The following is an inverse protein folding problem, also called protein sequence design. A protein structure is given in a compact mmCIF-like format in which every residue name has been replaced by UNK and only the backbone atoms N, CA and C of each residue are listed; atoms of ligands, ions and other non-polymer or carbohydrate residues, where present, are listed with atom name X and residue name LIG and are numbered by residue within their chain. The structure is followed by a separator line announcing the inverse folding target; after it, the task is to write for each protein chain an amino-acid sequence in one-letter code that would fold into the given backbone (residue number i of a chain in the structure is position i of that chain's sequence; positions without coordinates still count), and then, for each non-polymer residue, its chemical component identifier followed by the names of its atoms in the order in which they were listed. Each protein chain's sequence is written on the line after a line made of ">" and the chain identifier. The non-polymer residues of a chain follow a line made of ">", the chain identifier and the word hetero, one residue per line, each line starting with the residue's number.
data_IF_787111022392
#
_entry.id   IF_787111022392
#
_cell.length_a   1.000
_cell.length_b   1.000
_cell.length_c   1.000
_cell.angle_alpha   90.00
_cell.angle_beta   90.00
_cell.angle_gamma   90.00
#
_symmetry.space_group_name_H-M   'P 1'
#
loop_
_entity.id
_entity.type
_entity.pdbx_description
1 polymer ?
#
# COMPACT_ATOMS: atom_id res chain seq x y z
N UNK A 1 -8.18 10.80 -27.09
CA UNK A 1 -8.82 10.60 -25.31
C UNK A 1 -8.49 9.17 -25.38
N UNK A 2 -8.22 8.41 -24.29
CA UNK A 2 -7.83 7.41 -24.16
C UNK A 2 -8.54 6.36 -24.05
N UNK A 3 -10.24 6.39 -24.01
CA UNK A 3 -10.79 5.25 -24.31
C UNK A 3 -10.55 4.82 -26.09
N UNK A 4 -10.53 5.76 -27.20
CA UNK A 4 -10.18 5.78 -28.39
C UNK A 4 -8.65 4.92 -28.96
N UNK A 5 -7.74 5.11 -28.17
CA UNK A 5 -6.51 4.12 -28.29
C UNK A 5 -6.94 2.77 -27.66
N UNK A 6 -7.53 2.68 -26.95
CA UNK A 6 -7.44 1.38 -26.05
C UNK A 6 -8.54 0.50 -26.67
N UNK A 7 -9.49 1.44 -27.84
CA UNK A 7 -10.64 0.59 -28.19
C UNK A 7 -9.80 0.06 -29.42
N UNK A 8 -8.82 0.84 -30.27
CA UNK A 8 -8.31 -0.31 -31.20
C UNK A 8 -7.27 -1.00 -30.87
N UNK A 9 -6.57 -0.67 -29.53
CA UNK A 9 -5.66 -2.34 -28.85
C UNK A 9 -6.59 -3.14 -28.56
N UNK A 10 -7.63 -3.10 -28.29
CA UNK A 10 -8.27 -4.45 -27.61
C UNK A 10 -9.07 -4.90 -29.33
N UNK A 11 -9.22 -4.43 -30.19
CA UNK A 11 -9.63 -4.72 -31.67
C UNK A 11 -8.61 -5.66 -31.61
N UNK A 12 -7.33 -5.05 -31.97
CA UNK A 12 -5.92 -5.83 -32.62
C UNK A 12 -6.05 -7.00 -31.66
N UNK A 13 -6.12 -6.62 -30.51
CA UNK A 13 -6.01 -8.51 -29.11
C UNK A 13 -6.95 -9.57 -29.45
N UNK A 14 -8.22 -9.02 -29.81
CA UNK A 14 -9.02 -9.88 -30.27
C UNK A 14 -9.10 -10.42 -31.61
N UNK A 15 -8.64 -9.99 -32.55
CA UNK A 15 -7.98 -10.12 -34.12
C UNK A 15 -6.78 -10.70 -34.37
N UNK A 16 -6.49 -10.68 -32.88
CA UNK A 16 -5.08 -11.73 -32.85
C UNK A 16 -3.70 -11.11 -34.02
N UNK A 17 -4.01 -9.44 -34.00
CA UNK A 17 -3.37 -8.98 -34.93
C UNK A 17 -2.17 -8.09 -34.16
N UNK A 18 -0.84 -8.53 -34.65
CA UNK A 18 0.60 -7.72 -34.37
C UNK A 18 0.42 -6.65 -34.72
N UNK A 19 0.09 -5.27 -33.63
CA UNK A 19 0.30 -4.03 -34.30
C UNK A 19 1.19 -3.54 -33.40
N UNK A 20 2.00 -2.01 -33.44
CA UNK A 20 2.51 -1.42 -32.04
C UNK A 20 1.81 -1.29 -30.75
N UNK A 21 0.28 -1.45 -30.85
CA UNK A 21 -0.61 -0.78 -30.41
C UNK A 21 -0.85 -2.50 -29.43
N UNK A 22 -0.35 -3.30 -29.66
CA UNK A 22 -0.65 -4.36 -29.28
C UNK A 22 0.96 -4.94 -28.33
N UNK A 23 1.96 -4.41 -29.00
CA UNK A 23 3.35 -4.32 -28.65
C UNK A 23 3.65 -3.61 -27.08
N UNK A 24 2.36 -2.32 -26.56
CA UNK A 24 2.71 -1.63 -25.37
C UNK A 24 2.96 -1.94 -24.45
N UNK A 25 4.02 -1.76 -23.43
CA UNK A 25 4.63 -2.43 -21.99
C UNK A 25 3.58 -2.64 -20.95
N UNK A 26 2.17 -1.89 -21.34
CA UNK A 26 1.33 -2.44 -20.59
C UNK A 26 0.32 -3.28 -21.08
N UNK A 27 0.37 -3.94 -22.24
CA UNK A 27 -0.76 -4.93 -22.71
C UNK A 27 0.11 -6.47 -22.05
N UNK A 28 -1.03 -6.93 -21.70
CA UNK A 28 -0.80 -8.23 -21.20
C UNK A 28 0.01 -8.33 -19.89
N UNK A 29 0.37 -7.48 -19.49
CA UNK A 29 1.11 -7.27 -18.32
C UNK A 29 0.30 -8.26 -17.04
N UNK A 30 0.77 -9.14 -16.85
CA UNK A 30 1.05 -9.63 -15.59
C UNK A 30 1.26 -9.25 -14.44
N UNK A 31 0.01 -8.62 -13.47
CA UNK A 31 0.33 -7.83 -12.13
C UNK A 31 0.31 -8.92 -11.25
N UNK A 32 1.11 -8.70 -10.17
CA UNK A 32 1.16 -9.64 -8.94
C UNK A 32 -0.51 -9.14 -8.42
N UNK A 33 -0.75 -10.55 -7.67
CA UNK A 33 -1.66 -9.96 -6.90
C UNK A 33 -1.47 -8.70 -5.66
N UNK A 34 -2.32 -8.17 -5.45
CA UNK A 34 -2.47 -7.18 -4.47
C UNK A 34 -2.60 -8.00 -3.60
N UNK A 35 -1.77 -7.28 -2.35
CA UNK A 35 -2.55 -7.72 -1.13
C UNK A 35 -4.12 -8.46 -0.90
N UNK A 36 -3.73 -9.72 -0.33
CA UNK A 36 -5.09 -10.01 0.24
C UNK A 36 -6.17 -9.19 1.24
N UNK A 37 -7.40 -8.21 0.54
CA UNK A 37 -8.51 -8.11 1.94
C UNK A 37 -8.73 -9.15 2.28
N UNK A 38 -8.62 -9.15 3.73
CA UNK A 38 -8.80 -8.18 5.03
C UNK A 38 -7.20 -7.52 5.56
N UNK A 39 -6.32 -8.13 5.13
CA UNK A 39 -5.19 -7.57 5.97
C UNK A 39 -4.39 -6.08 5.37
N UNK A 40 -4.79 -5.94 3.82
CA UNK A 40 -4.15 -4.36 3.64
C UNK A 40 -5.33 -3.49 4.58
N UNK A 41 -6.36 -3.70 5.04
CA UNK A 41 -7.44 -2.93 5.41
C UNK A 41 -7.15 -2.74 7.30
N UNK A 42 -7.01 -4.14 7.93
CA UNK A 42 -6.32 -4.65 8.98
C UNK A 42 -4.98 -3.74 9.36
N UNK A 43 -4.13 -3.84 8.40
CA UNK A 43 -2.97 -3.20 8.89
C UNK A 43 -3.03 -1.51 8.56
N UNK A 44 -3.56 -0.66 7.91
CA UNK A 44 -3.70 0.41 7.76
C UNK A 44 -4.46 0.90 9.26
N UNK A 45 -5.64 0.20 9.47
CA UNK A 45 -6.63 0.52 10.21
C UNK A 45 -5.95 0.39 11.75
N UNK A 46 -5.13 -0.94 12.07
CA UNK A 46 -4.17 -0.85 13.27
C UNK A 46 -3.63 0.09 13.55
N UNK A 47 -2.66 0.60 12.78
CA UNK A 47 -1.71 2.11 12.49
C UNK A 47 -2.39 3.22 12.75
N UNK A 48 -3.78 2.98 12.33
CA UNK A 48 -4.26 4.75 13.25
C UNK A 48 -4.76 4.69 13.82
N UNK A 49 -5.17 3.10 14.76
CA UNK A 49 -5.44 2.88 16.31
C UNK A 49 -4.53 3.15 16.78
N UNK A 50 -3.13 2.44 16.63
CA UNK A 50 -1.50 2.60 17.37
C UNK A 50 -1.36 3.99 17.82
N UNK A 51 -1.79 4.91 16.68
CA UNK A 51 -1.69 5.74 17.02
C UNK A 51 -2.19 6.79 17.60
N UNK A 52 -3.84 7.05 17.45
CA UNK A 52 -4.82 6.87 18.67
C UNK A 52 -4.73 6.75 19.51
N UNK A 53 -4.05 5.89 20.18
CA UNK A 53 -3.98 5.29 21.44
C UNK A 53 -2.53 5.99 22.03
N UNK A 54 -1.64 6.45 21.09
CA UNK A 54 -0.25 7.22 21.70
C UNK A 54 -0.35 8.48 21.67
N UNK A 55 -1.62 9.36 21.37
CA UNK A 55 -1.92 10.45 21.03
C UNK A 55 -2.68 10.93 22.27
N UNK A 56 -3.95 9.61 22.90
CA UNK A 56 -4.27 9.45 24.12
C UNK A 56 -3.54 9.63 25.07
N UNK A 57 -2.39 8.67 25.25
CA UNK A 57 -1.85 8.51 26.20
C UNK A 57 -0.39 9.36 26.37
N UNK A 58 -0.24 10.37 25.83
CA UNK A 58 0.27 11.71 25.61
C UNK A 58 -0.52 12.78 26.09
N UNK A 59 -2.12 12.84 25.57
CA UNK A 59 -2.77 13.73 26.13
C UNK A 59 -3.55 13.73 27.71
N UNK A 60 -3.27 12.17 27.73
CA UNK A 60 -3.61 12.05 29.66
C UNK A 60 -2.81 12.47 30.28
N UNK A 61 -1.08 12.85 30.07
CA UNK A 61 -1.04 13.60 30.72
C UNK A 61 0.02 12.74 31.69
N UNK A 62 0.56 11.82 30.97
CA UNK A 62 1.87 11.40 32.00
C UNK A 62 3.25 11.66 31.86
N UNK A 63 3.49 12.31 32.81
CA UNK A 63 4.58 13.68 33.57
C UNK A 63 5.43 12.30 33.67
N UNK A 64 5.41 11.29 33.59
CA UNK A 64 6.67 10.02 33.61
C UNK A 64 7.72 9.47 32.74
N UNK A 65 9.10 9.66 33.05
CA UNK A 65 10.15 9.32 32.71
C UNK A 65 10.02 7.92 32.98
N UNK A 66 8.92 6.86 31.66
CA UNK A 66 9.47 5.91 31.58
C UNK A 66 10.57 4.56 32.30
N UNK A 67 9.83 3.48 32.45
CA UNK A 67 10.67 1.99 32.30
C UNK A 67 10.72 1.64 30.88
N UNK A 68 10.37 2.37 30.08
CA UNK A 68 10.97 2.31 28.72
C UNK A 68 12.37 2.89 27.89
N UNK A 69 12.57 4.25 28.83
CA UNK A 69 13.97 4.82 28.97
C UNK A 69 15.01 3.94 30.16
N UNK A 70 14.88 3.25 31.07
CA UNK A 70 15.75 2.53 31.69
C UNK A 70 16.01 0.99 30.99
N UNK A 71 14.93 0.96 29.96
CA UNK A 71 15.45 0.02 28.92
C UNK A 71 15.74 0.34 27.92
N UNK A 72 15.89 1.49 27.14
CA UNK A 72 16.86 1.91 26.54
C UNK A 72 18.09 2.08 26.49
N UNK A 73 18.35 2.96 28.15
CA UNK A 73 19.36 3.30 28.30
C UNK A 73 20.58 1.36 28.48
N UNK A 74 20.11 0.29 29.15
CA UNK A 74 20.37 -0.96 29.27
C UNK A 74 20.86 -1.04 27.78
N UNK A 75 19.99 -0.61 26.46
CA UNK A 75 20.48 -1.73 25.53
C UNK A 75 21.72 -0.70 24.56
N UNK A 76 21.89 0.49 24.98
CA UNK A 76 22.51 1.53 24.45
C UNK A 76 23.85 1.28 25.56
N UNK A 77 23.81 0.63 26.20
CA UNK A 77 25.49 0.74 26.85
C UNK A 77 26.67 -0.28 26.40
#
# INVERSE_FOLDING_TARGET
>A
SSSNLSGRTLTDLVLGQDTELTRLPWVNRKVRPWEPEPFRWLGVHSMYQLYRIADQREAAGLGHTSRLAALADSITG
#
